data_IF_819473405951
#
_entry.id   IF_819473405951
#
_cell.length_a   1.000
_cell.length_b   1.000
_cell.length_c   1.000
_cell.angle_alpha   90.00
_cell.angle_beta   90.00
_cell.angle_gamma   90.00
#
_symmetry.space_group_name_H-M   'P 1'
#
loop_
_entity.id
_entity.type
_entity.pdbx_description
1 polymer ?
#
# COMPACT_ATOMS: atom_id res chain seq x y z
N UNK A 1 3.36 24.54 13.61
CA UNK A 1 4.58 25.24 13.92
C UNK A 1 5.63 24.27 13.01
N UNK A 2 6.27 24.85 13.16
CA UNK A 2 8.18 24.73 12.71
C UNK A 2 8.66 23.51 13.57
N UNK A 3 8.35 23.07 14.66
CA UNK A 3 8.52 21.91 15.99
C UNK A 3 7.36 20.76 15.59
N UNK A 4 6.30 21.09 14.85
CA UNK A 4 5.41 20.13 14.44
C UNK A 4 5.83 19.30 13.36
N UNK A 5 6.22 20.10 12.54
CA UNK A 5 7.11 19.77 10.66
C UNK A 5 8.01 18.68 11.19
N UNK A 6 9.24 18.87 12.18
CA UNK A 6 10.37 18.48 12.50
C UNK A 6 10.09 17.54 13.18
N UNK A 7 9.27 17.30 13.82
CA UNK A 7 8.69 16.17 15.33
C UNK A 7 7.86 14.76 14.27
N UNK A 8 6.96 15.34 13.01
CA UNK A 8 6.72 14.59 12.12
C UNK A 8 7.78 14.00 11.14
N UNK A 9 9.17 14.56 10.74
CA UNK A 9 9.73 14.18 9.68
C UNK A 9 10.63 13.14 10.71
N UNK A 10 10.98 13.52 11.97
CA UNK A 10 11.56 12.57 12.88
C UNK A 10 10.86 11.29 13.21
N UNK A 11 10.00 11.60 13.40
CA UNK A 11 9.03 10.06 13.37
C UNK A 11 8.74 9.23 12.51
N UNK A 12 8.76 10.02 11.18
CA UNK A 12 8.49 9.26 10.06
C UNK A 12 9.90 8.27 9.72
N UNK A 13 10.83 9.26 10.01
CA UNK A 13 12.98 8.65 9.43
C UNK A 13 13.24 7.68 10.56
N UNK A 14 12.24 8.08 11.83
CA UNK A 14 12.50 6.20 12.56
C UNK A 14 12.07 5.59 12.20
N UNK A 15 10.92 5.56 11.99
CA UNK A 15 9.73 4.52 11.32
C UNK A 15 10.07 3.84 10.34
N UNK A 16 10.91 4.56 9.40
CA UNK A 16 11.54 4.54 8.62
C UNK A 16 12.41 3.49 8.56
N UNK A 17 14.04 4.05 9.90
CA UNK A 17 14.54 3.04 10.01
C UNK A 17 14.56 1.69 11.03
N UNK A 18 12.96 1.71 11.23
CA UNK A 18 12.79 0.78 12.08
C UNK A 18 12.42 -0.39 10.88
N UNK A 19 11.69 0.23 10.12
CA UNK A 19 11.13 -0.68 8.92
C UNK A 19 12.04 -1.29 8.10
N UNK A 20 13.26 -0.85 7.78
CA UNK A 20 14.44 -0.86 7.18
C UNK A 20 15.42 -1.75 7.50
N UNK A 21 15.77 -2.03 9.33
CA UNK A 21 16.21 -2.60 9.82
C UNK A 21 14.96 -4.29 9.72
N UNK A 22 13.70 -4.12 10.01
CA UNK A 22 12.86 -5.66 9.71
C UNK A 22 13.04 -5.89 8.38
N UNK A 23 13.15 -5.18 7.41
CA UNK A 23 13.49 -5.92 5.97
C UNK A 23 14.98 -6.54 6.05
N UNK A 24 15.74 -5.91 6.33
CA UNK A 24 17.14 -6.06 6.71
C UNK A 24 17.59 -7.67 7.17
N UNK A 25 16.08 -7.59 8.24
CA UNK A 25 16.20 -8.94 8.91
C UNK A 25 15.49 -9.76 8.35
N UNK A 26 14.31 -10.00 7.73
CA UNK A 26 13.73 -10.46 6.46
C UNK A 26 14.98 -11.49 5.65
N UNK A 27 15.64 -10.59 4.62
CA UNK A 27 16.08 -10.56 4.32
C UNK A 27 17.51 -11.75 4.40
N UNK A 28 18.33 -11.56 5.72
CA UNK A 28 19.23 -12.57 5.81
C UNK A 28 18.95 -13.50 7.05
N UNK A 29 17.44 -13.57 7.33
CA UNK A 29 16.58 -14.58 8.57
C UNK A 29 16.15 -15.98 7.10
N UNK A 30 16.58 -15.55 5.99
CA UNK A 30 16.37 -16.94 5.23
C UNK A 30 15.08 -17.75 4.89
N UNK A 31 14.30 -17.39 6.13
CA UNK A 31 12.61 -17.80 6.39
C UNK A 31 11.28 -16.99 6.31
N UNK A 32 10.06 -17.45 5.91
CA UNK A 32 8.99 -16.66 6.02
C UNK A 32 8.61 -17.00 7.78
N UNK A 33 8.46 -15.14 8.02
CA UNK A 33 7.83 -15.37 9.48
C UNK A 33 6.27 -15.08 9.12
N UNK A 34 5.54 -15.33 9.61
CA UNK A 34 3.69 -15.26 9.46
C UNK A 34 2.96 -15.24 10.57
N UNK A 35 2.15 -14.38 10.88
CA UNK A 35 1.49 -14.07 11.92
C UNK A 35 0.40 -13.81 11.38
N UNK A 36 -1.10 -13.69 12.53
CA UNK A 36 -2.16 -13.74 12.23
C UNK A 36 -2.29 -11.80 12.82
N UNK A 37 -3.03 -11.11 11.91
CA UNK A 37 -2.97 -9.64 12.22
C UNK A 37 -4.33 -9.29 12.75
N UNK A 38 -5.24 -9.65 12.30
CA UNK A 38 -6.45 -9.19 12.81
C UNK A 38 -7.91 -10.66 11.96
N UNK A 39 -8.55 -10.35 13.55
CA UNK A 39 -10.09 -11.64 12.96
C UNK A 39 -10.58 -11.01 12.37
N UNK A 40 -10.98 -11.27 11.21
CA UNK A 40 -12.59 -10.63 10.39
C UNK A 40 -13.54 -11.70 10.44
N UNK A 41 -14.56 -11.35 11.32
CA UNK A 41 -15.55 -12.52 11.73
C UNK A 41 -16.23 -13.92 10.53
N UNK A 42 -16.02 -12.42 9.37
CA UNK A 42 -16.74 -13.02 8.13
C UNK A 42 -15.86 -13.20 6.84
N UNK A 43 -14.51 -13.07 6.89
CA UNK A 43 -13.84 -13.51 6.34
C UNK A 43 -12.49 -14.40 6.86
N UNK A 44 -12.75 -15.16 7.85
CA UNK A 44 -11.50 -15.97 8.97
C UNK A 44 -10.47 -14.85 8.96
N UNK A 45 -9.57 -15.35 9.90
CA UNK A 45 -7.96 -14.41 10.25
C UNK A 45 -7.53 -13.87 9.18
N UNK A 46 -7.26 -12.64 9.24
CA UNK A 46 -5.89 -11.93 8.45
C UNK A 46 -4.97 -12.61 8.60
N UNK A 47 -3.72 -12.34 7.60
CA UNK A 47 -2.55 -13.07 7.61
C UNK A 47 -1.42 -12.13 7.21
N UNK A 48 -0.48 -11.54 8.13
CA UNK A 48 0.68 -10.59 7.25
C UNK A 48 1.66 -11.74 7.77
N UNK A 49 2.39 -11.78 6.91
CA UNK A 49 4.09 -12.56 6.34
C UNK A 49 5.23 -11.67 5.96
N UNK A 50 6.18 -11.74 6.36
CA UNK A 50 7.70 -11.08 5.90
C UNK A 50 8.35 -12.51 5.28
N UNK A 51 8.49 -12.09 3.90
CA UNK A 51 9.10 -13.25 3.08
C UNK A 51 10.44 -12.92 2.18
N UNK A 52 11.78 -13.23 2.17
CA UNK A 52 12.59 -12.96 1.48
C UNK A 52 12.57 -11.90 0.56
N UNK A 53 11.36 -12.41 -0.47
CA UNK A 53 11.02 -10.98 -1.70
C UNK A 53 9.91 -10.18 -1.25
N UNK A 54 9.17 -10.40 -0.09
CA UNK A 54 8.36 -8.75 0.39
C UNK A 54 9.52 -7.80 0.98
N UNK A 55 10.67 -8.71 2.01
CA UNK A 55 11.66 -7.61 2.74
C UNK A 55 12.89 -6.72 1.84
N UNK A 56 12.90 -7.12 0.25
CA UNK A 56 13.50 -6.66 -0.86
C UNK A 56 12.31 -5.89 -1.21
N UNK A 57 11.33 -5.64 -0.92
CA UNK A 57 10.42 -5.00 -1.95
C UNK A 57 9.97 -3.88 -0.43
N UNK A 58 10.18 -3.69 0.41
CA UNK A 58 9.91 -2.78 1.95
C UNK A 58 11.08 -1.81 1.68
N UNK A 59 12.47 -2.73 1.39
CA UNK A 59 13.58 -1.76 1.39
C UNK A 59 13.45 -0.20 0.69
N UNK A 60 12.99 -0.32 -0.58
CA UNK A 60 13.07 0.62 -1.59
C UNK A 60 11.77 1.90 -0.48
N UNK A 61 10.61 1.16 -0.47
CA UNK A 61 9.42 1.78 0.37
C UNK A 61 9.96 2.53 1.93
N UNK A 62 10.66 1.80 2.42
CA UNK A 62 11.43 2.58 3.71
C UNK A 62 11.91 3.69 3.30
N UNK A 63 12.99 3.14 2.56
CA UNK A 63 13.70 3.91 2.46
C UNK A 63 13.47 6.04 1.95
N UNK A 64 12.34 5.33 0.83
CA UNK A 64 11.69 6.77 0.43
C UNK A 64 10.70 7.37 1.46
N UNK A 65 10.27 6.63 1.95
CA UNK A 65 9.15 6.49 3.20
C UNK A 65 9.63 7.79 4.32
N UNK A 66 11.35 7.66 4.32
CA UNK A 66 12.20 8.19 5.71
C UNK A 66 12.79 9.44 4.95
N UNK A 67 13.21 9.25 3.93
CA UNK A 67 14.25 10.30 3.07
C UNK A 67 13.24 11.41 2.87
N UNK A 68 11.74 11.13 2.11
CA UNK A 68 10.74 12.11 2.02
C UNK A 68 10.57 13.18 2.82
N UNK A 69 10.18 12.77 4.20
CA UNK A 69 9.42 13.92 5.29
C UNK A 69 11.35 15.10 5.18
N UNK A 70 11.95 14.15 5.35
CA UNK A 70 13.46 14.87 5.69
C UNK A 70 13.46 15.69 4.64
N UNK A 71 13.62 15.37 3.08
CA UNK A 71 13.34 16.17 2.09
C UNK A 71 12.59 17.10 1.88
N UNK A 72 10.99 16.82 2.29
CA UNK A 72 9.93 18.09 2.45
C UNK A 72 10.66 19.19 3.48
N UNK A 73 11.29 18.92 4.35
CA UNK A 73 11.77 19.91 5.79
C UNK A 73 12.03 21.14 4.79
N UNK A 74 12.43 21.10 3.80
CA UNK A 74 13.40 22.52 3.20
C UNK A 74 12.57 22.78 1.34
N UNK A 75 11.96 21.68 0.80
CA UNK A 75 11.08 21.64 -0.14
C UNK A 75 10.01 22.14 0.03
N UNK A 76 9.14 21.54 0.56
CA UNK A 76 7.61 21.86 1.21
C UNK A 76 7.53 22.85 2.97
N UNK A 77 8.13 23.62 3.10
CA UNK A 77 7.96 23.99 4.56
C UNK A 77 7.05 24.68 5.04
N UNK A 78 6.39 24.09 6.57
CA UNK A 78 5.04 24.43 6.97
C UNK A 78 4.38 26.03 6.48
N UNK A 79 5.47 26.70 6.97
CA UNK A 79 5.59 28.09 6.96
C UNK A 79 5.31 28.94 5.83
N UNK A 80 5.99 28.36 4.54
CA UNK A 80 5.66 28.87 3.17
C UNK A 80 3.99 28.20 2.83
N UNK A 81 3.63 27.05 3.10
CA UNK A 81 2.70 26.03 2.97
C UNK A 81 1.52 25.69 3.99
N UNK A 82 1.16 27.10 4.86
CA UNK A 82 0.40 26.84 5.86
C UNK A 82 -1.15 26.01 6.04
N UNK A 83 -1.49 26.25 4.49
CA UNK A 83 -2.76 25.28 4.19
C UNK A 83 -2.49 23.92 4.08
N UNK A 84 -1.83 23.24 3.45
CA UNK A 84 -1.66 22.28 2.98
C UNK A 84 -0.63 21.42 3.37
N UNK A 85 0.58 21.88 3.60
CA UNK A 85 2.05 20.91 4.11
C UNK A 85 1.43 19.92 5.69
N UNK A 86 0.39 20.18 6.24
CA UNK A 86 0.43 19.18 7.11
C UNK A 86 -0.24 17.64 6.77
N UNK A 87 -1.42 18.20 5.55
CA UNK A 87 -1.82 17.57 4.60
C UNK A 87 -1.02 16.48 3.62
N UNK A 88 -0.01 16.76 3.03
CA UNK A 88 0.59 16.18 2.49
C UNK A 88 1.53 15.54 3.07
N UNK A 89 1.99 15.78 4.45
CA UNK A 89 3.27 14.76 5.41
C UNK A 89 2.42 13.56 5.76
N UNK A 90 1.20 14.05 6.50
CA UNK A 90 -0.18 13.12 6.65
C UNK A 90 -0.49 11.51 5.23
N UNK A 91 -0.68 11.88 4.56
CA UNK A 91 -1.14 11.69 3.55
C UNK A 91 0.22 11.13 2.46
N UNK A 92 1.56 11.20 3.05
CA UNK A 92 2.75 10.78 2.54
C UNK A 92 2.86 9.41 4.04
N UNK A 93 3.05 9.44 5.02
CA UNK A 93 2.90 8.58 6.04
C UNK A 93 1.72 7.68 5.84
N UNK A 94 0.42 7.84 5.58
CA UNK A 94 -0.66 6.96 5.06
C UNK A 94 0.02 6.20 3.72
N UNK A 95 0.59 6.59 2.56
CA UNK A 95 0.73 5.96 1.61
C UNK A 95 1.97 5.09 2.05
N UNK A 96 2.70 5.32 2.46
CA UNK A 96 3.98 4.60 2.95
C UNK A 96 3.78 3.18 3.84
N UNK A 97 3.04 3.69 4.59
CA UNK A 97 2.20 2.47 5.35
C UNK A 97 1.11 1.81 4.85
N UNK A 98 0.24 2.19 4.18
CA UNK A 98 -0.12 1.35 2.69
C UNK A 98 0.50 0.82 1.80
N UNK A 99 1.68 0.42 1.09
CA UNK A 99 2.69 -0.30 0.75
C UNK A 99 3.13 -0.98 1.44
N UNK A 100 3.42 -0.59 2.73
CA UNK A 100 4.11 -1.67 3.41
C UNK A 100 2.92 -2.81 4.20
N UNK A 101 2.00 -2.61 3.98
CA UNK A 101 0.79 -3.52 4.69
C UNK A 101 0.62 -4.13 3.52
N UNK A 102 0.23 -3.78 2.28
CA UNK A 102 0.33 -4.43 0.92
C UNK A 102 1.15 -5.51 0.90
N UNK A 103 2.49 -4.63 1.12
CA UNK A 103 3.88 -5.93 0.33
C UNK A 103 3.99 -7.43 1.73
N UNK A 104 3.54 -7.17 2.88
CA UNK A 104 3.27 -7.73 3.92
C UNK A 104 2.24 -8.58 3.98
N UNK A 105 0.94 -8.06 3.35
CA UNK A 105 -0.59 -8.72 3.40
C UNK A 105 -0.42 -10.68 2.74
N UNK A 106 -0.66 -11.42 3.49
CA UNK A 106 -0.71 -12.39 3.37
C UNK A 106 -2.44 -12.69 2.75
N UNK A 107 -3.29 -12.17 3.16
CA UNK A 107 -4.70 -12.27 2.96
C UNK A 107 -5.67 -11.19 2.14
N UNK A 108 -6.47 -11.01 1.09
CA UNK A 108 -6.71 -10.70 -0.14
C UNK A 108 -7.73 -9.12 0.24
N UNK A 109 -8.35 -9.45 1.73
CA UNK A 109 -8.82 -8.02 2.16
C UNK A 109 -7.75 -7.05 2.62
N UNK A 110 -6.60 -8.18 3.57
CA UNK A 110 -6.04 -7.17 4.30
C UNK A 110 -4.83 -6.47 3.09
N UNK A 111 -4.32 -7.07 1.57
CA UNK A 111 -3.82 -5.90 1.02
C UNK A 111 -5.09 -5.33 0.01
N UNK A 112 -5.81 -5.64 0.00
CA UNK A 112 -6.97 -4.50 -0.44
C UNK A 112 -7.37 -3.38 -0.02
N UNK A 113 -6.68 -3.54 1.49
CA UNK A 113 -7.22 -2.44 2.51
C UNK A 113 -5.89 -1.51 2.32
N UNK A 114 -4.55 -2.55 2.01
CA UNK A 114 -3.30 -1.36 2.10
C UNK A 114 -3.37 -0.92 0.30
N UNK A 115 -3.98 -1.21 -0.32
CA UNK A 115 -4.10 -1.08 -1.27
C UNK A 115 -5.06 0.09 -1.71
N UNK A 116 -6.23 0.39 -0.99
CA UNK A 116 -7.02 2.09 -0.96
C UNK A 116 -6.47 3.13 -0.37
N UNK A 117 -5.71 2.38 1.11
CA UNK A 117 -4.86 3.25 1.68
C UNK A 117 -3.90 4.19 0.90
N UNK A 118 -3.30 3.15 -0.17
CA UNK A 118 -2.00 3.70 -0.82
C UNK A 118 -2.49 5.04 -2.18
N UNK A 119 -3.54 3.88 -2.46
CA UNK A 119 -4.43 4.99 -3.44
C UNK A 119 -5.09 6.16 -2.87
N UNK A 120 -5.86 6.46 -1.76
CA UNK A 120 -6.66 7.27 -1.64
C UNK A 120 -5.66 8.61 -0.66
N UNK A 121 -4.53 7.85 -0.53
CA UNK A 121 -3.33 8.98 -0.04
C UNK A 121 -2.48 9.43 -0.93
N UNK A 122 -2.09 8.64 -2.33
CA UNK A 122 -1.31 9.23 -3.50
C UNK A 122 -2.76 10.16 -3.49
N UNK A 123 -3.65 10.00 -4.44
CA UNK A 123 -4.92 10.86 -4.41
C UNK A 123 -4.79 12.23 -3.82
N UNK A 124 -4.53 12.32 -2.90
CA UNK A 124 -4.64 13.88 -1.90
C UNK A 124 -3.03 14.44 -1.47
N UNK A 125 -2.11 13.33 -2.19
CA UNK A 125 -0.83 13.55 -2.37
C UNK A 125 -0.39 14.40 -4.25
N UNK A 126 -1.32 14.03 -5.17
CA UNK A 126 -1.58 14.52 -6.38
C UNK A 126 -2.17 16.08 -6.12
N UNK A 127 -3.34 16.12 -5.54
CA UNK A 127 -4.20 17.09 -5.21
C UNK A 127 -3.77 17.76 -4.58
N UNK A 128 -2.79 18.01 -3.68
CA UNK A 128 -1.81 18.79 -2.73
C UNK A 128 -2.10 20.36 -3.06
N UNK A 129 -1.72 21.09 -4.35
CA UNK A 129 -2.30 22.26 -4.78
C UNK A 129 -3.62 22.28 -5.46
N UNK A 130 -4.34 22.24 -4.76
CA UNK A 130 -6.01 21.61 -4.67
C UNK A 130 -6.61 23.57 -5.75
N UNK A 131 -5.96 24.40 -5.49
CA UNK A 131 -6.37 25.44 -5.91
C UNK A 131 -5.79 25.50 -7.68
N UNK A 132 -4.89 25.18 -8.19
CA UNK A 132 -4.68 24.91 -9.55
C UNK A 132 -5.90 23.96 -9.94
N UNK A 133 -6.83 24.08 -11.30
CA UNK A 133 -7.49 23.76 -11.73
C UNK A 133 -6.97 21.99 -12.61
N UNK A 134 -5.60 21.70 -13.14
CA UNK A 134 -4.78 21.28 -13.22
C UNK A 134 -4.68 20.03 -12.57
N UNK A 135 -4.59 20.21 -10.89
CA UNK A 135 -3.63 19.36 -10.22
C UNK A 135 -5.71 18.96 -10.10
N UNK A 136 -6.74 19.34 -9.81
CA UNK A 136 -7.76 19.20 -9.64
C UNK A 136 -8.23 18.13 -10.89
N UNK A 137 -8.07 18.09 -11.71
CA UNK A 137 -8.48 17.48 -12.82
C UNK A 137 -7.01 16.26 -12.57
N UNK A 138 -6.30 16.20 -12.49
CA UNK A 138 -5.16 15.26 -12.64
C UNK A 138 -5.82 14.14 -11.58
N UNK A 139 -5.98 14.41 -10.27
CA UNK A 139 -6.63 13.99 -8.89
C UNK A 139 -7.67 12.86 -9.56
N UNK A 140 -9.02 13.66 -10.29
CA UNK A 140 -10.16 12.97 -10.42
C UNK A 140 -9.80 11.96 -11.38
N UNK A 141 -8.96 11.92 -12.52
CA UNK A 141 -8.65 10.98 -13.51
C UNK A 141 -7.64 10.05 -12.52
N UNK A 142 -6.84 10.19 -12.14
CA UNK A 142 -6.15 8.94 -10.92
C UNK A 142 -7.39 8.58 -10.21
N UNK A 143 -8.11 8.80 -9.37
CA UNK A 143 -9.19 8.65 -8.58
C UNK A 143 -9.91 7.73 -9.13
N UNK A 144 -10.51 8.03 -10.42
CA UNK A 144 -11.13 7.34 -11.49
C UNK A 144 -10.73 6.33 -12.24
N UNK A 145 -9.42 6.21 -11.95
CA UNK A 145 -8.75 4.89 -12.63
C UNK A 145 -8.44 3.74 -11.75
N UNK A 146 -7.87 4.43 -10.63
CA UNK A 146 -7.21 3.22 -9.08
C UNK A 146 -9.12 2.85 -9.07
N UNK A 147 -9.84 3.80 -8.51
CA UNK A 147 -11.17 2.89 -8.54
C UNK A 147 -11.62 1.36 -9.11
N UNK A 148 -11.65 2.35 -10.74
CA UNK A 148 -11.65 1.06 -11.58
C UNK A 148 -10.67 0.05 -11.62
N UNK A 149 -9.73 -0.24 -11.43
CA UNK A 149 -8.25 -1.18 -11.10
C UNK A 149 -8.91 -1.79 -9.98
N UNK A 150 -8.89 -0.83 -8.71
CA UNK A 150 -10.10 -1.74 -7.62
C UNK A 150 -10.68 -2.41 -7.48
N UNK A 151 -11.93 -2.19 -8.05
CA UNK A 151 -13.22 -2.83 -8.07
C UNK A 151 -12.56 -3.97 -9.09
N UNK A 152 -11.80 -4.06 -9.85
CA UNK A 152 -11.58 -5.04 -10.72
C UNK A 152 -10.87 -6.18 -9.80
N UNK A 153 -9.76 -5.57 -8.87
CA UNK A 153 -9.32 -6.79 -8.03
C UNK A 153 -10.19 -7.33 -6.89
N UNK A 154 -11.15 -6.58 -6.84
CA UNK A 154 -12.69 -6.82 -5.89
C UNK A 154 -12.86 -8.64 -6.11
N UNK A 155 -13.42 -8.22 -7.73
CA UNK A 155 -13.86 -9.54 -8.49
C UNK A 155 -12.82 -10.32 -8.34
N UNK A 156 -11.85 -10.36 -9.10
CA UNK A 156 -10.81 -11.29 -8.77
C UNK A 156 -10.36 -12.07 -7.46
N UNK A 157 -10.43 -11.30 -6.28
CA UNK A 157 -10.86 -11.97 -4.94
C UNK A 157 -11.41 -12.52 -4.74
N UNK A 158 -13.04 -12.37 -4.98
CA UNK A 158 -13.87 -12.99 -5.41
C UNK A 158 -13.99 -14.23 -5.78
N UNK A 159 -13.64 -14.02 -7.02
CA UNK A 159 -13.58 -15.46 -7.54
C UNK A 159 -12.38 -16.32 -7.15
N UNK A 160 -11.40 -15.80 -6.56
CA UNK A 160 -10.11 -16.84 -6.28
C UNK A 160 -10.76 -17.31 -4.96
N UNK A 161 -11.60 -17.07 -3.80
CA UNK A 161 -12.71 -17.54 -2.93
C UNK A 161 -13.50 -18.32 -2.86
N UNK A 162 -13.80 -18.07 -4.30
CA UNK A 162 -15.23 -19.09 -4.36
C UNK A 162 -14.73 -19.99 -5.24
N UNK A 163 -13.61 -20.26 -5.58
CA UNK A 163 -12.85 -21.39 -5.99
C UNK A 163 -11.48 -22.01 -5.27
N UNK A 164 -11.19 -21.29 -4.40
CA UNK A 164 -10.30 -21.92 -2.85
C UNK A 164 -10.72 -22.16 -1.71
N UNK A 165 -12.19 -21.68 -2.00
CA UNK A 165 -12.86 -21.43 -0.46
C UNK A 165 -12.01 -20.52 0.93
N UNK A 166 -11.23 -19.90 0.37
CA UNK A 166 -10.45 -18.88 1.40
C UNK A 166 -9.62 -17.43 0.82
N UNK A 167 -9.75 -16.71 1.51
CA UNK A 167 -9.00 -15.10 0.94
C UNK A 167 -7.45 -15.37 1.54
N UNK A 168 -7.04 -16.79 1.66
CA UNK A 168 -5.65 -16.78 1.94
C UNK A 168 -4.68 -16.78 0.64
N UNK A 169 -3.71 -15.66 0.36
CA UNK A 169 -3.01 -15.71 -0.83
C UNK A 169 -2.19 -16.45 -0.49
N UNK A 170 -2.56 -17.79 -0.76
CA UNK A 170 -1.73 -19.10 -1.10
C UNK A 170 -1.40 -19.75 -2.27
N UNK A 171 -0.87 -20.42 -2.81
CA UNK A 171 -0.65 -21.13 -4.16
C UNK A 171 -1.83 -21.82 -4.13
N UNK A 172 -2.80 -22.27 -5.18
CA UNK A 172 -3.74 -22.80 -4.91
C UNK A 172 -3.13 -24.04 -6.06
N UNK A 173 -3.80 -25.56 -5.92
CA UNK A 173 -3.51 -26.89 -6.50
C UNK A 173 -4.10 -26.54 -7.72
N UNK A 174 -3.46 -27.04 -9.02
CA UNK A 174 -4.18 -27.09 -10.68
C UNK A 174 -5.20 -27.63 -10.49
N UNK A 175 -5.98 -28.23 -9.52
CA UNK A 175 -7.18 -28.82 -9.82
C UNK A 175 -8.48 -28.04 -9.70
N UNK A 176 -7.61 -27.25 -8.46
CA UNK A 176 -9.34 -26.07 -8.19
C UNK A 176 -9.37 -25.01 -8.70
N UNK A 177 -8.35 -24.76 -9.98
CA UNK A 177 -9.01 -23.52 -11.28
C UNK A 177 -9.04 -24.29 -12.72
N UNK A 178 -10.09 -24.35 -12.98
CA UNK A 178 -9.71 -24.82 -14.21
C UNK A 178 -9.31 -23.77 -15.77
N UNK A 179 -9.11 -24.18 -16.37
CA UNK A 179 -8.40 -23.31 -17.41
C UNK A 179 -8.92 -21.81 -17.66
N UNK A 180 -10.68 -22.04 -17.92
CA UNK A 180 -11.22 -21.13 -18.25
C UNK A 180 -11.14 -19.55 -16.72
N UNK A 181 -11.39 -20.13 -15.46
CA UNK A 181 -11.16 -19.36 -14.45
C UNK A 181 -9.64 -18.74 -14.13
N UNK A 182 -8.78 -19.47 -14.69
CA UNK A 182 -7.04 -19.21 -14.23
C UNK A 182 -6.49 -17.98 -15.72
N UNK A 183 -7.75 -18.01 -16.51
CA UNK A 183 -7.56 -17.13 -17.88
C UNK A 183 -8.22 -15.45 -17.15
N UNK A 184 -9.48 -15.78 -16.76
CA UNK A 184 -10.35 -14.93 -15.66
C UNK A 184 -9.42 -13.75 -15.07
N UNK A 185 -9.12 -14.91 -14.35
CA UNK A 185 -7.92 -14.05 -12.72
C UNK A 185 -6.60 -13.41 -13.57
N UNK A 186 -5.80 -14.27 -14.75
CA UNK A 186 -5.11 -13.46 -15.25
C UNK A 186 -5.70 -11.83 -16.23
N UNK A 187 -6.75 -11.80 -16.58
CA UNK A 187 -7.00 -10.79 -17.16
C UNK A 187 -7.78 -9.85 -16.04
N UNK A 188 -7.91 -10.08 -14.93
CA UNK A 188 -8.70 -9.79 -14.08
C UNK A 188 -7.25 -9.03 -13.34
N UNK A 189 -6.22 -9.32 -13.17
CA UNK A 189 -5.05 -9.43 -12.50
C UNK A 189 -4.23 -8.23 -13.33
N UNK A 190 -4.38 -8.56 -14.60
CA UNK A 190 -3.43 -7.72 -15.48
C UNK A 190 -4.12 -6.38 -15.67
N UNK A 191 -5.72 -5.99 -15.75
CA UNK A 191 -6.42 -4.43 -15.44
C UNK A 191 -6.23 -4.40 -14.31
N UNK A 192 -6.77 -5.22 -13.07
CA UNK A 192 -6.67 -4.94 -11.86
C UNK A 192 -5.38 -3.79 -11.64
N UNK A 193 -4.01 -4.36 -11.41
CA UNK A 193 -2.96 -3.87 -11.18
C UNK A 193 -2.42 -2.95 -12.13
N UNK A 194 -2.61 -2.98 -13.70
CA UNK A 194 -2.12 -2.42 -14.84
C UNK A 194 -2.83 -1.07 -15.24
N UNK A 195 -4.05 -0.53 -14.20
CA UNK A 195 -4.35 0.68 -14.13
C UNK A 195 -4.15 1.63 -12.94
N UNK A 196 -3.12 1.07 -12.59
CA UNK A 196 -2.06 1.71 -11.36
C UNK A 196 -0.98 2.13 -11.51
#
# INVERSE_FOLDING_TARGET
SALGEKLAAAVMALAAAAGLAGAAAGLCGGGSAQTSFFPWPAAGGSAVGLAPLSAFFLVPVFLMGGLGPLYGLGYWPQRLHPGNGRKLRLFWGLMVAGMALLIISRHALAFLLGWEFMALSAFFLVATEDHRPESRQAGWIYLIATHVGTLTLFALFALWRHATGSYLLQPAGREALGLGLLNLLFFLSLLGFGLK
#
